data_IF_536923709529
#
_entry.id   IF_536923709529
#
_cell.length_a   1.000
_cell.length_b   1.000
_cell.length_c   1.000
_cell.angle_alpha   90.00
_cell.angle_beta   90.00
_cell.angle_gamma   90.00
#
_symmetry.space_group_name_H-M   'P 1'
#
loop_
_entity.id
_entity.type
_entity.pdbx_description
1 polymer ?
#
# COMPACT_ATOMS: atom_id res chain seq x y z
N UNK A 1 -26.20 15.59 8.58
CA UNK A 1 -25.63 14.85 7.99
C UNK A 1 -24.30 14.39 8.49
N UNK A 2 -23.93 13.56 8.65
CA UNK A 2 -22.47 12.24 8.89
C UNK A 2 -21.42 12.49 8.49
N UNK A 3 -20.14 13.97 8.80
CA UNK A 3 -19.09 13.88 8.43
C UNK A 3 -18.50 12.92 7.43
N UNK A 4 -18.23 12.90 6.18
CA UNK A 4 -17.51 12.17 5.54
C UNK A 4 -16.15 11.96 6.08
N UNK A 5 -15.66 10.93 5.88
CA UNK A 5 -14.27 10.17 6.92
C UNK A 5 -13.21 9.99 5.65
N UNK A 6 -11.56 10.30 6.07
CA UNK A 6 -10.64 10.03 5.44
C UNK A 6 -10.04 8.77 5.52
N UNK A 7 -9.71 8.21 4.06
CA UNK A 7 -8.78 6.62 4.75
C UNK A 7 -7.78 7.01 4.33
N UNK A 8 -6.94 6.88 5.07
CA UNK A 8 -5.35 6.85 4.73
C UNK A 8 -4.49 5.16 4.89
N UNK A 9 -4.23 5.06 3.41
CA UNK A 9 -3.63 3.65 2.82
C UNK A 9 -2.01 3.88 2.64
N UNK A 10 -1.26 2.81 3.69
CA UNK A 10 0.13 2.25 3.49
C UNK A 10 0.37 1.44 2.52
N UNK A 11 0.67 1.38 1.24
CA UNK A 11 0.25 0.18 0.23
C UNK A 11 1.81 -0.55 0.80
N UNK A 12 1.72 -1.67 0.19
CA UNK A 12 2.43 -2.39 0.11
C UNK A 12 4.02 -1.98 -1.14
N UNK A 13 5.67 -2.63 -1.03
CA UNK A 13 6.07 -2.91 0.31
C UNK A 13 6.51 -2.01 0.46
N UNK A 14 6.08 -1.87 2.41
CA UNK A 14 7.49 -0.92 3.14
C UNK A 14 8.11 -1.80 3.97
N UNK A 15 9.20 -1.66 4.37
CA UNK A 15 9.92 -2.40 5.59
C UNK A 15 9.07 -2.96 6.40
N UNK A 16 9.42 -3.82 6.40
CA UNK A 16 8.07 -5.19 7.54
C UNK A 16 9.05 -5.23 8.97
N UNK A 17 9.70 -4.36 9.54
CA UNK A 17 10.86 -4.50 10.55
C UNK A 17 10.60 -2.90 10.99
N UNK A 18 9.88 -2.06 10.49
CA UNK A 18 9.39 -0.81 10.74
C UNK A 18 8.52 -0.81 10.90
N UNK A 19 7.51 0.09 11.65
CA UNK A 19 5.99 0.76 11.62
C UNK A 19 6.39 1.62 10.53
N UNK A 20 5.09 2.23 9.61
CA UNK A 20 5.48 3.43 8.58
C UNK A 20 4.69 4.54 9.23
N UNK A 21 6.02 5.44 9.89
CA UNK A 21 5.55 6.81 10.37
C UNK A 21 4.36 7.90 9.43
N UNK A 22 4.81 7.65 7.61
CA UNK A 22 3.77 8.92 7.65
C UNK A 22 2.34 8.82 7.69
N UNK A 23 1.58 7.68 7.54
CA UNK A 23 0.48 6.93 8.00
C UNK A 23 -0.45 7.65 9.04
N UNK A 24 0.11 7.26 10.26
CA UNK A 24 0.37 8.04 11.52
C UNK A 24 0.09 9.17 11.86
N UNK A 25 0.97 10.07 11.48
CA UNK A 25 1.42 11.55 11.62
C UNK A 25 0.12 11.93 11.16
N UNK A 26 0.25 11.66 9.63
CA UNK A 26 -1.24 12.51 8.74
C UNK A 26 -2.76 12.25 9.14
N UNK A 27 -2.59 10.83 10.14
CA UNK A 27 -4.26 10.48 10.52
C UNK A 27 -4.23 10.96 11.85
N UNK A 28 -2.88 11.96 12.46
CA UNK A 28 -3.17 12.34 14.09
C UNK A 28 -3.45 14.06 13.81
N UNK A 29 -2.84 14.49 12.49
CA UNK A 29 -2.70 15.80 12.20
C UNK A 29 -4.33 16.00 11.76
N UNK A 30 -5.36 14.85 10.81
CA UNK A 30 -6.33 14.89 10.44
C UNK A 30 -7.53 15.23 11.82
N UNK A 31 -6.50 14.27 12.55
CA UNK A 31 -7.49 14.23 14.25
C UNK A 31 -7.63 14.96 14.68
N UNK A 32 -6.31 16.06 15.11
CA UNK A 32 -6.29 17.21 15.65
C UNK A 32 -6.99 18.83 14.80
N UNK A 33 -7.38 18.36 13.64
CA UNK A 33 -8.37 19.23 13.14
C UNK A 33 -9.92 19.23 12.93
N UNK A 34 -10.01 18.26 13.63
CA UNK A 34 -11.42 17.16 14.12
C UNK A 34 -11.79 16.67 12.59
N UNK A 35 -11.35 16.44 11.62
CA UNK A 35 -11.70 15.64 10.69
C UNK A 35 -11.42 14.37 10.85
N UNK A 36 -12.66 13.89 10.38
CA UNK A 36 -12.91 12.15 10.64
C UNK A 36 -11.45 11.51 9.34
N UNK A 37 -11.03 10.42 10.54
CA UNK A 37 -10.11 9.76 9.97
C UNK A 37 -9.90 7.95 9.95
N UNK A 38 -9.52 7.29 9.10
CA UNK A 38 -9.18 5.79 9.22
C UNK A 38 -7.67 5.76 8.73
N UNK A 39 -6.77 4.88 9.44
CA UNK A 39 -5.42 4.28 9.27
C UNK A 39 -5.77 3.20 8.71
N UNK A 40 -4.95 2.94 7.79
CA UNK A 40 -4.90 1.36 7.52
C UNK A 40 -3.27 1.20 6.79
N UNK A 41 -2.90 0.10 7.42
CA UNK A 41 -1.47 -0.45 6.78
C UNK A 41 -1.55 -1.31 5.67
N UNK A 42 -2.33 -1.42 4.29
CA UNK A 42 -2.16 -2.67 3.76
C UNK A 42 -0.89 -3.09 3.31
N UNK A 43 0.32 -2.66 4.02
CA UNK A 43 1.69 -3.47 3.47
C UNK A 43 1.95 -4.80 4.59
N UNK A 44 1.53 -4.48 5.79
CA UNK A 44 1.22 -5.63 6.88
C UNK A 44 0.17 -6.48 6.60
N UNK A 45 -0.85 -6.00 6.05
CA UNK A 45 -1.84 -6.74 5.91
C UNK A 45 -1.61 -7.70 4.59
N UNK A 46 -1.54 -7.21 3.52
CA UNK A 46 -0.88 -7.98 2.41
C UNK A 46 0.17 -9.34 2.98
N UNK A 47 0.98 -8.71 3.75
CA UNK A 47 2.18 -9.24 3.75
C UNK A 47 1.73 -10.53 4.62
N UNK A 48 0.86 -10.36 5.94
CA UNK A 48 0.64 -11.20 7.14
C UNK A 48 -0.11 -12.36 5.98
N UNK A 49 -1.13 -11.75 5.32
CA UNK A 49 -1.87 -12.87 4.66
C UNK A 49 -1.48 -13.27 3.31
N UNK A 50 -0.27 -13.23 2.42
CA UNK A 50 1.22 -14.25 1.42
C UNK A 50 1.27 -14.87 2.42
N UNK A 51 1.79 -14.99 3.70
CA UNK A 51 2.71 -15.67 4.76
C UNK A 51 1.48 -15.80 6.11
N UNK A 52 0.09 -16.33 5.50
CA UNK A 52 -0.53 -17.67 6.16
C UNK A 52 -1.11 -18.34 5.25
N UNK A 53 -1.62 -19.78 6.23
CA UNK A 53 -2.00 -20.93 5.53
C UNK A 53 -3.38 -20.43 4.49
N UNK A 54 -3.69 -19.82 4.61
CA UNK A 54 -5.20 -19.03 3.88
C UNK A 54 -4.64 -18.69 2.15
N UNK A 55 -3.64 -17.91 2.37
CA UNK A 55 -2.85 -17.36 1.78
C UNK A 55 -1.65 -18.17 0.73
N UNK A 56 -1.35 -19.55 1.18
CA UNK A 56 -0.23 -20.11 0.35
C UNK A 56 -1.46 -21.05 -0.23
N UNK A 57 -2.57 -21.50 0.69
CA UNK A 57 -3.66 -22.04 -0.18
C UNK A 57 -4.26 -21.77 -1.13
N UNK A 58 -4.75 -20.40 -1.50
CA UNK A 58 -4.83 -19.74 -2.61
C UNK A 58 -3.68 -19.48 -3.83
N UNK A 59 -2.42 -19.72 -3.61
CA UNK A 59 -1.41 -19.73 -4.00
C UNK A 59 -1.49 -21.09 -4.79
N UNK A 60 -1.56 -21.48 -4.04
CA UNK A 60 -1.04 -23.22 -4.36
C UNK A 60 -1.48 -23.71 -5.92
N UNK A 61 -2.80 -22.87 -6.55
CA UNK A 61 -3.36 -23.87 -7.75
C UNK A 61 -2.59 -22.61 -9.04
N UNK A 62 -2.09 -21.61 -8.19
CA UNK A 62 -0.82 -21.31 -9.74
C UNK A 62 0.53 -21.57 -9.66
N UNK A 63 1.25 -21.84 -8.45
CA UNK A 63 2.40 -22.75 -8.42
C UNK A 63 2.33 -23.63 -9.36
N UNK A 64 1.29 -24.40 -9.82
CA UNK A 64 1.05 -25.56 -10.52
C UNK A 64 1.38 -25.07 -11.99
N UNK A 65 1.05 -23.46 -12.15
CA UNK A 65 1.06 -23.39 -13.71
C UNK A 65 2.53 -22.25 -13.51
N UNK A 66 3.45 -22.52 -13.07
CA UNK A 66 4.49 -21.72 -12.96
C UNK A 66 5.43 -22.18 -14.17
N UNK A 67 5.82 -21.38 -14.77
CA UNK A 67 6.96 -21.59 -15.82
C UNK A 67 8.84 -22.05 -15.27
N UNK A 68 8.10 -21.45 -14.00
CA UNK A 68 9.79 -21.93 -13.37
C UNK A 68 9.55 -23.57 -12.90
N UNK A 69 9.81 -24.61 -13.25
CA UNK A 69 9.59 -26.18 -12.67
C UNK A 69 9.99 -26.14 -11.48
N UNK A 70 11.70 -25.98 -11.67
CA UNK A 70 12.20 -25.86 -10.15
C UNK A 70 11.84 -25.21 -8.88
N UNK A 71 11.77 -24.34 -9.05
CA UNK A 71 10.59 -23.68 -8.31
C UNK A 71 9.27 -23.82 -7.84
N UNK A 72 8.27 -24.15 -8.62
CA UNK A 72 7.30 -24.81 -8.31
C UNK A 72 7.47 -26.38 -7.92
N UNK A 73 8.41 -27.24 -8.45
CA UNK A 73 8.66 -28.41 -7.23
C UNK A 73 9.25 -28.17 -6.25
N UNK A 74 9.74 -27.29 -5.88
CA UNK A 74 10.57 -27.02 -4.43
C UNK A 74 9.03 -26.83 -3.68
N UNK A 75 8.32 -25.44 -4.12
CA UNK A 75 7.32 -25.06 -3.69
C UNK A 75 6.35 -26.16 -3.04
N UNK A 76 6.04 -26.49 -4.22
CA UNK A 76 5.10 -28.31 -3.78
C UNK A 76 5.64 -28.98 -2.62
N UNK A 77 6.87 -29.82 -2.69
CA UNK A 77 7.57 -30.32 -1.72
C UNK A 77 7.80 -29.67 -0.10
N UNK A 78 7.16 -28.61 -0.13
CA UNK A 78 7.33 -27.75 0.97
C UNK A 78 5.57 -27.66 1.86
N UNK A 79 4.81 -27.92 1.01
CA UNK A 79 3.26 -27.06 0.89
C UNK A 79 2.71 -27.56 1.66
N UNK A 80 2.79 -28.66 2.43
CA UNK A 80 1.45 -29.01 3.39
C UNK A 80 2.20 -28.28 4.64
N UNK A 81 3.90 -29.15 5.25
CA UNK A 81 4.49 -28.72 6.09
C UNK A 81 4.10 -27.17 6.47
N UNK A 82 4.60 -26.67 5.01
CA UNK A 82 4.29 -25.06 5.21
C UNK A 82 3.19 -24.12 6.03
N UNK A 83 2.06 -25.09 4.80
CA UNK A 83 0.39 -25.02 5.19
C UNK A 83 0.37 -24.64 6.50
N UNK A 84 0.51 -26.43 7.02
CA UNK A 84 0.35 -26.69 8.37
C UNK A 84 0.89 -25.97 9.73
N UNK A 85 1.70 -25.01 9.83
CA UNK A 85 2.91 -24.32 10.59
C UNK A 85 3.21 -23.09 10.24
N UNK A 86 2.78 -22.28 9.33
CA UNK A 86 3.31 -21.00 9.17
C UNK A 86 2.74 -19.97 10.19
N UNK A 87 1.08 -20.06 9.97
CA UNK A 87 0.81 -19.75 11.22
C UNK A 87 1.51 -19.52 12.66
N UNK A 88 1.35 -20.68 13.21
CA UNK A 88 2.61 -20.93 14.40
C UNK A 88 4.07 -20.19 14.17
N UNK A 89 4.20 -20.49 13.18
CA UNK A 89 5.68 -20.09 12.67
C UNK A 89 5.43 -17.82 13.21
N UNK A 90 4.72 -17.62 12.82
CA UNK A 90 4.72 -16.14 13.08
C UNK A 90 4.01 -15.79 14.76
N UNK A 91 3.31 -17.06 15.05
CA UNK A 91 3.06 -16.61 16.71
C UNK A 91 4.60 -16.82 17.38
N UNK A 92 5.22 -17.51 17.11
CA UNK A 92 6.47 -18.00 17.66
C UNK A 92 7.40 -16.82 17.66
N UNK A 93 7.56 -16.10 16.21
CA UNK A 93 8.50 -15.06 16.29
C UNK A 93 7.80 -13.24 17.02
N UNK A 94 6.54 -13.44 17.28
CA UNK A 94 6.18 -12.81 17.79
C UNK A 94 5.94 -13.10 19.42
N UNK A 95 6.21 -13.72 20.13
CA UNK A 95 6.21 -14.30 21.43
C UNK A 95 7.52 -13.78 21.88
N UNK A 96 7.49 -12.74 23.19
CA UNK A 96 8.59 -12.39 23.08
C UNK A 96 9.14 -13.07 24.45
N UNK A 97 8.83 -14.49 25.09
CA UNK A 97 8.86 -15.37 25.77
C UNK A 97 9.70 -16.25 24.79
N UNK A 98 9.52 -16.10 23.95
CA UNK A 98 10.33 -17.50 22.49
C UNK A 98 11.97 -16.84 22.08
N UNK A 99 12.28 -15.10 23.19
CA UNK A 99 13.35 -15.01 21.69
C UNK A 99 14.48 -15.51 22.54
N UNK A 100 14.25 -16.19 23.54
CA UNK A 100 15.68 -16.89 24.03
C UNK A 100 16.19 -18.56 23.61
N UNK A 101 14.74 -19.19 22.99
CA UNK A 101 14.80 -20.50 22.28
C UNK A 101 14.86 -20.32 20.60
N UNK A 102 16.65 -20.64 20.81
CA UNK A 102 16.98 -20.39 19.32
C UNK A 102 15.97 -21.30 18.61
N UNK A 103 16.10 -22.47 18.89
CA UNK A 103 15.35 -23.65 17.94
C UNK A 103 14.44 -23.52 17.78
N UNK A 104 13.42 -22.93 18.13
CA UNK A 104 11.98 -22.32 18.09
C UNK A 104 12.38 -21.50 17.07
N UNK A 105 13.42 -20.54 17.15
CA UNK A 105 13.18 -19.31 16.54
C UNK A 105 14.08 -19.59 15.32
N UNK A 106 15.06 -20.29 14.74
CA UNK A 106 15.47 -21.05 13.49
C UNK A 106 14.50 -21.67 12.79
N UNK A 107 13.34 -22.41 13.55
CA UNK A 107 12.31 -23.47 12.76
C UNK A 107 11.57 -22.24 12.32
N UNK A 108 11.08 -21.61 13.10
CA UNK A 108 9.97 -20.61 12.38
C UNK A 108 10.51 -19.57 11.53
N UNK A 109 11.86 -19.23 11.06
CA UNK A 109 12.07 -18.42 9.86
C UNK A 109 12.53 -19.34 9.07
N UNK A 110 12.52 -20.40 9.16
CA UNK A 110 12.66 -21.74 8.01
C UNK A 110 10.97 -21.67 7.45
N UNK A 111 10.19 -22.14 8.44
CA UNK A 111 8.63 -22.19 7.67
C UNK A 111 8.28 -20.65 6.86
N UNK A 112 8.51 -19.86 7.57
CA UNK A 112 8.51 -18.04 6.96
C UNK A 112 9.13 -18.31 5.27
N UNK A 113 10.84 -18.94 5.51
CA UNK A 113 11.45 -18.78 3.92
C UNK A 113 10.72 -19.28 3.19
N UNK A 114 10.23 -20.65 3.71
CA UNK A 114 9.60 -21.93 3.29
C UNK A 114 8.13 -20.85 2.20
N UNK A 115 7.59 -20.25 2.80
CA UNK A 115 6.00 -19.73 2.92
C UNK A 115 6.87 -18.90 2.03
N UNK A 116 7.94 -17.80 1.62
CA UNK A 116 8.14 -16.90 0.55
C UNK A 116 8.49 -17.20 -0.83
N UNK A 117 9.51 -18.61 -0.37
CA UNK A 117 9.73 -19.23 -1.76
C UNK A 117 8.28 -20.07 -2.64
N UNK A 118 7.44 -20.22 -1.58
CA UNK A 118 6.09 -20.34 -2.52
C UNK A 118 5.19 -19.16 -3.24
N UNK A 119 5.41 -17.97 -2.58
CA UNK A 119 5.08 -17.07 -3.08
C UNK A 119 5.85 -16.70 -4.37
N UNK A 120 6.88 -16.77 -4.56
CA UNK A 120 7.86 -16.14 -5.41
C UNK A 120 7.46 -17.48 -6.93
N UNK A 121 7.40 -18.68 -6.22
CA UNK A 121 6.79 -19.75 -7.39
C UNK A 121 5.43 -19.37 -8.24
N UNK A 122 4.50 -18.74 -7.00
CA UNK A 122 3.15 -18.22 -7.66
C UNK A 122 2.72 -17.30 -8.48
N UNK A 123 4.11 -16.03 -8.59
CA UNK A 123 3.69 -15.23 -9.42
C UNK A 123 5.17 -15.04 -10.45
N UNK A 124 4.86 -15.25 -11.61
CA UNK A 124 5.85 -15.32 -12.94
C UNK A 124 6.85 -13.76 -12.69
N UNK A 125 8.36 -14.05 -12.65
CA UNK A 125 9.34 -13.18 -12.50
C UNK A 125 9.10 -12.21 -11.05
N UNK A 126 8.54 -12.38 -9.87
CA UNK A 126 8.63 -12.38 -8.49
C UNK A 126 9.97 -13.05 -8.06
N UNK A 127 10.65 -12.09 -7.42
CA UNK A 127 11.78 -12.91 -6.18
C UNK A 127 11.02 -12.00 -5.01
N UNK A 128 10.54 -12.73 -4.24
CA UNK A 128 9.80 -12.11 -2.64
C UNK A 128 10.80 -12.37 -1.24
N UNK A 129 10.94 -11.32 -0.89
CA UNK A 129 11.62 -10.88 0.02
C UNK A 129 10.76 -9.65 1.52
N UNK A 130 11.25 -10.30 2.66
CA UNK A 130 10.71 -9.05 3.65
C UNK A 130 11.01 -7.76 3.24
N UNK A 131 12.13 -7.59 2.71
CA UNK A 131 13.27 -6.26 2.55
C UNK A 131 12.54 -5.61 1.19
N UNK A 132 12.47 -6.44 0.34
CA UNK A 132 12.88 -6.24 -1.06
C UNK A 132 11.87 -7.09 -1.80
N UNK A 133 11.30 -6.72 -3.07
CA UNK A 133 10.48 -7.58 -4.31
C UNK A 133 10.66 -6.44 -5.46
N UNK A 134 11.69 -7.74 -5.97
CA UNK A 134 11.46 -7.99 -8.01
C UNK A 134 10.23 -8.13 -8.35
N UNK A 135 9.55 -6.94 -8.78
CA UNK A 135 8.02 -7.66 -9.41
C UNK A 135 8.20 -7.88 -10.93
N UNK A 136 7.87 -8.03 -11.63
CA UNK A 136 8.35 -8.68 -13.62
C UNK A 136 7.90 -7.02 -14.42
N UNK A 137 7.40 -6.29 -13.76
CA UNK A 137 7.28 -4.33 -14.16
C UNK A 137 8.17 -3.77 -13.51
N UNK A 138 8.79 -3.15 -14.11
CA UNK A 138 9.38 -1.79 -13.50
C UNK A 138 8.96 -0.87 -13.02
N UNK A 139 9.25 -0.57 -12.17
CA UNK A 139 8.50 0.05 -11.29
C UNK A 139 9.24 1.90 -11.90
N UNK A 140 10.63 1.96 -13.00
CA UNK A 140 10.92 3.13 -13.18
C UNK A 140 10.11 3.69 -15.03
N UNK A 141 9.13 3.02 -15.34
CA UNK A 141 8.65 2.64 -16.35
C UNK A 141 7.45 2.66 -16.31
N UNK A 142 6.53 4.18 -16.93
CA UNK A 142 5.04 4.16 -17.03
C UNK A 142 4.51 3.26 -17.54
N UNK A 143 4.56 2.94 -18.34
CA UNK A 143 3.71 1.77 -19.26
C UNK A 143 4.17 0.95 -18.92
N UNK A 144 5.66 0.35 -18.11
CA UNK A 144 5.27 -0.82 -17.27
C UNK A 144 4.39 -1.08 -16.23
N UNK A 145 4.24 0.15 -15.14
CA UNK A 145 3.23 -0.10 -14.14
C UNK A 145 1.59 0.40 -14.58
N UNK A 146 1.53 0.82 -16.01
CA UNK A 146 0.07 0.57 -16.53
C UNK A 146 -0.15 -0.45 -16.90
N UNK A 147 0.56 -1.44 -17.36
CA UNK A 147 1.04 -2.65 -17.76
C UNK A 147 0.48 -3.67 -16.85
N UNK A 148 1.11 -3.82 -15.50
CA UNK A 148 0.90 -4.68 -14.26
C UNK A 148 0.09 -3.81 -13.76
N UNK A 149 -0.82 -2.82 -13.65
CA UNK A 149 -2.52 -2.70 -12.90
C UNK A 149 -3.26 -3.37 -13.54
N UNK A 150 -3.18 -3.75 -14.84
CA UNK A 150 -4.18 -4.71 -15.82
C UNK A 150 -4.04 -5.52 -15.49
N UNK A 151 -2.72 -6.63 -15.07
CA UNK A 151 -2.27 -7.96 -15.25
C UNK A 151 -3.03 -8.92 -13.77
N UNK A 152 -3.75 -9.57 -14.14
CA UNK A 152 -3.93 -10.56 -13.34
C UNK A 152 -3.40 -11.64 -13.19
N UNK A 153 -2.24 -12.19 -14.01
CA UNK A 153 -1.24 -12.86 -13.35
C UNK A 153 0.20 -12.66 -13.08
N UNK A 154 0.78 -11.75 -13.48
CA UNK A 154 1.77 -11.13 -12.99
C UNK A 154 1.63 -10.11 -11.56
N UNK A 155 0.85 -9.64 -11.89
CA UNK A 155 0.82 -8.40 -10.29
C UNK A 155 -0.06 -9.35 -9.26
N UNK A 156 1.04 -9.13 -8.46
CA UNK A 156 0.78 -10.51 -6.85
C UNK A 156 -0.47 -8.90 -6.18
N UNK A 157 -0.78 -7.98 -6.12
CA UNK A 157 -1.28 -7.02 -5.85
C UNK A 157 -2.76 -7.28 -5.88
N UNK A 158 -3.06 -7.94 -7.29
CA UNK A 158 -4.24 -8.05 -7.91
C UNK A 158 -4.76 -9.69 -6.77
N UNK A 159 -4.18 -10.52 -6.56
CA UNK A 159 -4.66 -11.64 -5.71
C UNK A 159 -4.68 -10.83 -4.48
N UNK A 160 -3.90 -10.08 -3.82
CA UNK A 160 -4.50 -9.59 -3.10
C UNK A 160 -5.25 -8.24 -2.57
N UNK A 161 -5.90 -8.54 -3.53
CA UNK A 161 -6.65 -7.19 -3.79
C UNK A 161 -7.73 -6.68 -2.69
N UNK A 162 -8.35 -7.49 -1.65
CA UNK A 162 -8.97 -7.06 -0.78
C UNK A 162 -8.70 -7.08 0.23
N UNK A 163 -7.01 -7.26 0.65
CA UNK A 163 -5.90 -6.83 1.79
C UNK A 163 -5.56 -5.53 1.52
N UNK A 164 -4.85 -5.48 0.01
CA UNK A 164 -4.72 -4.15 -0.46
C UNK A 164 -5.38 -2.87 -0.39
N UNK A 165 -6.85 -3.09 -0.66
CA UNK A 165 -7.86 -2.71 -0.67
C UNK A 165 -9.07 -2.67 0.53
N UNK A 166 -9.15 -2.21 1.60
CA UNK A 166 -10.21 -3.13 2.59
C UNK A 166 -11.44 -3.07 1.91
N UNK A 167 -12.45 -4.32 1.81
CA UNK A 167 -13.70 -4.17 0.77
C UNK A 167 -14.74 -3.50 2.18
N UNK A 168 -14.71 -3.62 3.52
CA UNK A 168 -15.87 -2.86 4.53
C UNK A 168 -15.50 -1.37 4.70
N UNK A 169 -14.30 -1.02 4.47
CA UNK A 169 -13.66 0.57 4.23
C UNK A 169 -14.55 1.48 2.65
N UNK A 170 -14.60 0.50 2.22
CA UNK A 170 -15.19 0.78 0.83
C UNK A 170 -16.31 0.81 0.67
N UNK A 171 -17.22 -0.24 0.91
CA UNK A 171 -18.61 0.02 1.47
C UNK A 171 -19.23 0.85 2.42
N UNK A 172 -18.46 1.92 2.87
CA UNK A 172 -19.00 2.81 4.14
C UNK A 172 -19.48 3.85 3.28
N UNK A 173 -20.64 4.48 3.23
CA UNK A 173 -20.81 5.60 2.25
C UNK A 173 -20.50 6.97 2.61
N UNK A 174 -20.14 6.65 4.21
CA UNK A 174 -19.20 7.73 4.68
C UNK A 174 -17.91 8.46 4.03
N UNK A 175 -17.22 7.03 3.46
CA UNK A 175 -15.81 7.41 2.73
C UNK A 175 -15.71 8.58 1.66
N UNK A 176 -15.19 9.74 1.71
CA UNK A 176 -15.15 10.82 0.51
C UNK A 176 -13.79 10.82 0.06
N UNK A 177 -12.71 10.60 0.91
CA UNK A 177 -11.33 10.15 0.54
C UNK A 177 -10.80 9.54 0.70
N UNK A 178 -9.70 8.87 0.04
CA UNK A 178 -8.60 7.70 -0.02
C UNK A 178 -7.03 8.70 -0.25
N UNK A 179 -6.59 8.99 0.66
CA UNK A 179 -4.51 8.97 0.83
C UNK A 179 -4.00 7.94 0.61
N UNK A 180 -3.18 8.06 -0.19
CA UNK A 180 -2.24 6.77 -0.35
C UNK A 180 -0.59 7.31 -0.04
N UNK A 181 -0.29 7.01 0.98
CA UNK A 181 0.79 6.92 1.49
C UNK A 181 2.20 6.38 0.52
N UNK A 182 2.65 6.75 -0.54
CA UNK A 182 3.81 6.12 -1.51
C UNK A 182 5.54 6.74 -1.48
N UNK A 183 6.47 6.25 -0.13
CA UNK A 183 7.66 6.11 -0.02
C UNK A 183 8.66 6.07 -0.57
N UNK A 184 8.57 4.96 -1.17
CA UNK A 184 9.26 4.07 -2.10
C UNK A 184 9.30 3.75 -3.28
N UNK A 185 9.93 3.54 -4.37
CA UNK A 185 9.58 3.14 -5.44
C UNK A 185 8.59 1.87 -5.60
N UNK A 186 9.43 0.75 -4.94
CA UNK A 186 8.65 -0.97 -4.34
C UNK A 186 7.10 -0.42 -4.01
N UNK A 187 6.53 0.56 -3.94
CA UNK A 187 5.30 0.79 -3.56
C UNK A 187 4.73 1.42 -4.43
N UNK A 188 5.14 2.04 -5.93
CA UNK A 188 4.39 2.46 -6.85
C UNK A 188 3.54 1.38 -7.65
N UNK A 189 3.57 0.20 -7.54
CA UNK A 189 2.91 -0.82 -8.33
C UNK A 189 1.86 -0.63 -7.71
N UNK A 190 1.80 -1.28 -6.48
CA UNK A 190 0.97 -1.60 -5.69
C UNK A 190 0.03 -0.05 -5.15
N UNK A 191 0.34 0.92 -5.26
CA UNK A 191 0.01 2.37 -4.90
C UNK A 191 -1.46 2.25 -6.06
N UNK A 192 -0.41 2.08 -7.64
CA UNK A 192 -1.71 2.47 -8.60
C UNK A 192 -2.39 1.33 -8.62
N UNK A 193 -2.17 0.36 -8.29
CA UNK A 193 -3.38 -1.01 -8.42
C UNK A 193 -4.27 -0.73 -7.16
N UNK A 194 -4.18 -0.38 -6.03
CA UNK A 194 -4.91 0.14 -5.19
C UNK A 194 -6.12 1.79 -5.83
N UNK A 195 -5.32 2.49 -6.32
CA UNK A 195 -6.20 3.64 -6.82
C UNK A 195 -6.76 3.29 -8.04
N UNK A 196 -6.37 2.56 -8.80
CA UNK A 196 -6.85 1.99 -9.89
C UNK A 196 -8.60 0.92 -9.50
N UNK A 197 -8.17 -0.06 -8.49
CA UNK A 197 -9.51 -0.72 -7.64
C UNK A 197 -9.99 0.33 -7.07
N UNK A 198 -9.74 1.47 -6.49
CA UNK A 198 -10.56 2.09 -5.83
C UNK A 198 -11.41 3.06 -6.65
N UNK A 199 -10.96 3.73 -7.60
CA UNK A 199 -11.91 4.51 -8.86
C UNK A 199 -12.66 3.05 -9.39
N UNK A 200 -12.50 2.02 -9.72
CA UNK A 200 -13.65 1.26 -10.25
C UNK A 200 -14.69 1.04 -9.58
N UNK A 201 -14.15 0.49 -8.04
CA UNK A 201 -15.43 0.32 -7.20
C UNK A 201 -15.80 1.72 -6.64
N UNK A 202 -15.26 2.77 -6.70
CA UNK A 202 -16.05 4.06 -5.73
C UNK A 202 -15.74 5.42 -6.61
N UNK A 203 -16.52 5.63 -7.82
CA UNK A 203 -15.77 6.42 -8.60
C UNK A 203 -16.31 7.79 -7.98
N UNK A 204 -16.80 8.04 -7.17
CA UNK A 204 -17.12 9.62 -5.87
C UNK A 204 -16.51 9.25 -5.30
N UNK A 205 -15.11 8.29 -4.98
CA UNK A 205 -14.67 8.58 -3.92
C UNK A 205 -13.20 9.73 -4.59
N UNK A 206 -12.83 11.11 -3.62
CA UNK A 206 -11.36 11.47 -4.31
C UNK A 206 -9.66 10.87 -4.05
N UNK A 207 -9.30 10.09 -4.69
CA UNK A 207 -7.79 9.84 -4.20
C UNK A 207 -6.60 10.60 -4.15
N UNK A 208 -6.23 10.78 -3.68
CA UNK A 208 -4.61 11.88 -3.17
C UNK A 208 -3.35 10.99 -3.13
N UNK A 209 -2.52 10.63 -3.79
CA UNK A 209 -1.62 10.16 -3.58
C UNK A 209 -0.07 11.19 -3.26
N UNK A 210 0.58 10.94 -2.19
CA UNK A 210 1.67 11.44 -1.39
C UNK A 210 3.17 10.78 -0.97
N UNK A 211 3.91 11.39 -0.36
CA UNK A 211 5.09 10.60 0.20
C UNK A 211 6.21 11.14 -0.89
N UNK A 212 7.33 10.42 -0.20
CA UNK A 212 8.68 11.15 -0.85
C UNK A 212 8.87 10.46 -2.05
N UNK A 213 8.40 9.17 -2.23
CA UNK A 213 8.72 8.92 -3.53
C UNK A 213 7.71 9.81 -4.46
N UNK A 214 6.40 9.93 -3.98
CA UNK A 214 5.22 11.15 -5.23
C UNK A 214 6.41 12.10 -5.59
N UNK A 215 6.38 12.98 -4.39
CA UNK A 215 7.23 14.01 -4.55
C UNK A 215 8.70 14.05 -6.03
N UNK A 216 9.46 13.31 -5.81
CA UNK A 216 10.13 12.58 -6.70
C UNK A 216 9.77 12.80 -8.16
N UNK A 217 8.62 11.78 -8.25
CA UNK A 217 8.00 11.27 -9.52
C UNK A 217 7.47 12.65 -9.82
N UNK A 218 6.51 13.26 -9.20
CA UNK A 218 5.73 14.81 -9.88
C UNK A 218 6.95 15.76 -10.82
N UNK A 219 7.46 15.95 -9.62
CA UNK A 219 9.10 16.71 -10.05
C UNK A 219 8.86 17.10 -11.13
N UNK A 220 8.97 15.70 -12.08
CA UNK A 220 9.51 15.46 -13.27
C UNK A 220 8.67 15.41 -14.54
N UNK A 221 7.16 15.94 -13.88
CA UNK A 221 5.88 15.95 -14.85
C UNK A 221 6.05 17.36 -15.54
N UNK A 222 5.79 17.23 -16.96
CA UNK A 222 5.95 18.37 -17.82
C UNK A 222 4.09 18.31 -18.09
N UNK A 223 3.46 17.93 -18.21
CA UNK A 223 2.15 17.46 -18.91
C UNK A 223 1.25 16.18 -17.99
N UNK A 224 0.04 16.07 -18.33
CA UNK A 224 -0.73 15.10 -17.38
C UNK A 224 -0.52 14.16 -17.13
N UNK A 225 -0.20 13.49 -16.33
CA UNK A 225 0.38 12.02 -16.36
C UNK A 225 -0.55 11.01 -16.07
N UNK A 226 -0.45 9.80 -17.12
CA UNK A 226 -1.75 9.08 -17.26
C UNK A 226 -2.21 7.96 -15.83
N UNK A 227 -1.22 8.34 -14.66
CA UNK A 227 -2.06 8.27 -13.24
C UNK A 227 -2.97 9.22 -12.73
N UNK A 228 -2.94 10.25 -13.07
CA UNK A 228 -4.48 11.17 -13.28
C UNK A 228 -5.80 10.44 -13.79
N UNK A 229 -5.87 9.42 -14.54
CA UNK A 229 -7.02 8.57 -14.64
C UNK A 229 -7.35 7.86 -13.61
N UNK A 230 -6.34 7.88 -12.11
CA UNK A 230 -6.76 7.06 -11.25
C UNK A 230 -7.19 8.28 -10.05
N UNK A 231 -6.18 8.56 -10.04
CA UNK A 231 -5.92 9.80 -8.71
C UNK A 231 -6.09 11.21 -9.19
N UNK A 232 -6.69 12.06 -8.17
CA UNK A 232 -6.80 13.30 -8.61
C UNK A 232 -6.35 14.12 -8.10
N UNK A 233 -5.70 14.13 -7.40
CA UNK A 233 -4.17 15.14 -7.00
C UNK A 233 -2.86 14.17 -6.30
N UNK A 234 -1.54 14.61 -6.65
CA UNK A 234 -0.52 14.34 -5.85
C UNK A 234 -0.10 15.55 -5.03
N UNK A 235 0.79 15.20 -3.68
CA UNK A 235 0.85 16.39 -3.10
C UNK A 235 2.44 16.21 -2.52
N UNK A 236 3.47 17.04 -2.76
CA UNK A 236 4.61 17.45 -2.90
C UNK A 236 5.42 17.25 -1.27
N UNK A 237 6.21 16.88 -1.17
CA UNK A 237 6.54 17.55 0.23
C UNK A 237 5.74 16.69 1.02
N UNK A 238 5.79 17.38 2.49
CA UNK A 238 5.30 17.27 3.48
C UNK A 238 3.82 17.34 3.33
N UNK A 239 3.03 16.36 3.83
CA UNK A 239 1.25 16.19 3.34
C UNK A 239 0.61 17.09 4.93
N UNK A 240 1.00 17.39 5.88
CA UNK A 240 0.59 17.67 7.03
C UNK A 240 -0.42 18.90 7.07
N UNK A 241 -0.10 19.49 5.92
CA UNK A 241 -0.66 21.13 6.05
C UNK A 241 -1.74 20.96 4.62
N UNK A 242 -1.17 20.47 3.45
CA UNK A 242 -1.91 20.03 2.13
C UNK A 242 -2.72 19.13 2.33
N UNK A 243 -2.95 17.88 2.91
CA UNK A 243 -3.76 16.79 3.51
C UNK A 243 -5.19 17.36 3.71
N UNK A 244 -4.99 18.02 4.82
CA UNK A 244 -6.04 18.77 5.38
C UNK A 244 -7.02 19.53 4.72
N UNK A 245 -5.89 20.56 4.37
CA UNK A 245 -6.65 21.37 3.44
C UNK A 245 -7.18 21.09 2.05
N UNK A 246 -7.06 19.80 1.37
CA UNK A 246 -7.65 19.30 0.33
C UNK A 246 -8.83 18.37 0.53
N UNK A 247 -8.71 17.69 1.78
CA UNK A 247 -10.01 16.87 2.84
C UNK A 247 -11.02 18.34 2.66
N UNK A 248 -10.98 19.57 3.54
CA UNK A 248 -11.89 20.77 3.84
C UNK A 248 -12.34 21.20 2.17
N UNK A 249 -11.40 21.56 1.66
CA UNK A 249 -12.05 22.24 0.14
C UNK A 249 -12.77 21.04 -0.13
N UNK A 250 -12.59 19.74 -0.70
CA UNK A 250 -13.51 18.79 -1.72
C UNK A 250 -14.95 18.68 -0.63
N UNK A 251 -14.75 18.21 0.45
CA UNK A 251 -15.82 18.27 1.42
C UNK A 251 -17.02 19.89 1.47
N UNK A 252 -16.55 20.74 1.00
CA UNK A 252 -17.09 22.07 0.70
C UNK A 252 -17.07 22.26 -0.74
N UNK A 253 -16.78 21.08 -1.91
CA UNK A 253 -16.81 21.19 -3.26
C UNK A 253 -16.21 22.10 -3.69
N UNK A 254 -14.88 22.80 -2.87
CA UNK A 254 -13.95 23.93 -4.20
C UNK A 254 -12.80 23.15 -4.85
N UNK A 255 -12.30 24.25 -5.40
CA UNK A 255 -10.83 23.64 -6.03
C UNK A 255 -10.04 23.05 -4.97
N UNK A 256 -8.61 22.48 -5.22
CA UNK A 256 -7.51 22.62 -4.40
C UNK A 256 -6.28 22.99 -4.89
N UNK A 257 -5.99 23.38 -6.33
CA UNK A 257 -5.28 23.64 -7.64
C UNK A 257 -4.18 24.12 -6.80
N UNK A 258 -4.48 25.73 -6.09
CA UNK A 258 -3.80 26.85 -5.39
C UNK A 258 -3.65 26.28 -3.78
N UNK A 259 -4.01 25.13 -3.51
CA UNK A 259 -3.03 24.48 -2.42
C UNK A 259 -1.36 24.24 -2.46
N UNK A 260 -0.59 25.11 -1.63
CA UNK A 260 0.48 24.50 -1.46
C UNK A 260 1.19 23.13 -1.31
N UNK A 261 1.76 22.51 -2.50
CA UNK A 261 2.47 21.08 -2.43
C UNK A 261 1.18 20.26 -3.77
N UNK A 262 0.14 20.77 -3.94
CA UNK A 262 -0.34 20.06 -5.13
C UNK A 262 -0.05 20.06 -6.20
N UNK A 263 -0.66 19.33 -7.07
CA UNK A 263 -0.22 18.63 -8.37
C UNK A 263 -1.97 18.28 -8.72
N UNK A 264 -2.55 18.78 -9.39
CA UNK A 264 -3.51 18.35 -10.12
C UNK A 264 -3.81 18.77 -11.70
N UNK A 265 -5.19 18.14 -11.92
CA UNK A 265 -5.24 18.86 -13.44
C UNK A 265 -6.47 18.85 -13.38
N UNK A 266 -6.32 20.70 -14.06
CA UNK A 266 -7.08 21.16 -14.12
C UNK A 266 -7.66 21.91 -15.63
N UNK A 267 -8.74 21.67 -16.30
CA UNK A 267 -9.26 21.80 -17.75
C UNK A 267 -8.26 21.24 -18.59
N UNK A 268 -7.46 19.58 -18.57
CA UNK A 268 -6.56 19.29 -19.18
C UNK A 268 -5.25 19.95 -18.83
N UNK A 269 -5.20 21.05 -18.03
CA UNK A 269 -3.99 21.30 -18.18
C UNK A 269 -3.07 20.35 -16.89
N UNK A 270 -2.30 20.54 -16.65
CA UNK A 270 -1.28 19.59 -15.13
C UNK A 270 -0.98 21.49 -14.18
N UNK A 271 -1.89 21.38 -13.05
CA UNK A 271 -1.06 22.78 -12.42
C UNK A 271 -0.78 22.24 -11.14
N UNK A 272 0.42 23.03 -10.81
CA UNK A 272 1.01 23.12 -9.99
C UNK A 272 1.81 23.76 -8.68
N UNK A 273 1.26 23.72 -7.31
CA UNK A 273 1.25 24.69 -6.46
C UNK A 273 2.70 24.19 -5.70
N UNK A 274 3.42 25.18 -5.74
CA UNK A 274 4.74 24.75 -5.10
C UNK A 274 4.58 24.64 -3.53
N UNK A 275 5.41 23.88 -2.88
CA UNK A 275 5.03 23.40 -1.62
C UNK A 275 5.76 24.53 -0.88
N UNK A 276 5.41 24.56 0.74
CA UNK A 276 6.11 25.45 1.74
C UNK A 276 6.22 24.72 2.93
N UNK A 277 7.11 24.88 3.54
CA UNK A 277 7.99 24.45 4.54
C UNK A 277 6.63 24.26 5.64
N UNK A 278 6.81 22.92 6.03
CA UNK A 278 5.71 23.08 7.39
C UNK A 278 6.39 22.86 8.66
N UNK A 279 5.10 23.22 9.84
CA UNK A 279 5.95 24.03 11.14
C UNK A 279 5.61 23.32 11.78
N UNK A 280 6.52 22.07 12.61
CA UNK A 280 6.24 20.92 13.00
C UNK A 280 5.76 21.14 14.15
N UNK A 281 5.61 22.16 15.03
CA UNK A 281 4.96 22.73 16.25
C UNK A 281 3.61 22.34 15.92
N UNK A 282 2.88 22.82 14.84
CA UNK A 282 1.28 22.64 14.34
C UNK A 282 1.14 21.30 13.68
N UNK A 283 2.16 19.91 13.94
CA UNK A 283 1.60 18.74 13.25
C UNK A 283 0.82 17.64 14.38
N UNK A 284 0.22 17.42 14.46
CA UNK A 284 -0.41 16.56 15.24
C UNK A 284 0.61 15.63 15.77
N UNK A 285 0.15 14.69 16.66
CA UNK A 285 0.74 13.51 17.35
C UNK A 285 0.13 12.15 16.56
N UNK A 286 0.89 11.63 16.61
CA UNK A 286 0.97 10.11 15.60
C UNK A 286 0.37 9.01 15.95
N UNK A 287 -0.90 8.80 15.26
CA UNK A 287 -2.31 8.22 15.64
C UNK A 287 -2.05 6.71 15.40
N UNK A 288 -1.58 5.51 16.33
CA UNK A 288 -1.63 4.27 15.51
C UNK A 288 -2.69 3.09 16.36
N UNK A 289 -3.49 4.01 16.97
CA UNK A 289 -4.37 2.87 17.37
C UNK A 289 -5.40 1.91 16.36
N UNK A 290 -5.73 2.54 15.03
CA UNK A 290 -6.46 1.34 13.73
C UNK A 290 -5.23 0.83 13.03
N UNK A 291 -4.00 0.67 13.58
CA UNK A 291 -3.09 0.02 13.24
C UNK A 291 -2.54 -1.05 13.76
N UNK A 292 -2.01 -2.48 13.16
CA UNK A 292 -2.01 -3.72 13.46
C UNK A 292 -0.43 -3.74 13.91
N UNK A 293 0.00 -3.53 15.41
CA UNK A 293 1.39 -3.32 16.14
C UNK A 293 2.07 -4.54 16.29
#
# INVERSE_FOLDING_TARGET
MHRRFTLLINPPLWNAYAPHLAVPLLAGTLRARGLPVRAYDASVEVLDWLLSADGLRALAARTVRSADRHAAARARLVHDHTVANVDRAKAVLRDVAALGDVQSQAWARRVLRNAMWSVSAAVPGLDFDLVANDLYYSATSTAAVLAAVDDPDRNLYRWAIDRLVPADHLADPRLGVVGISMSADTQLIAAMTAAAEIRRRRPDVRIVVGGNYATRMVERWTEPHPFFNWVDAFVMAEGEEALPAIVERWQAGRGIHDIPGVVTVVDGTLVRCPPRPVRLDQVGVPYFDDLPL
#
